data_IF_889345958277
#
_entry.id   IF_889345958277
#
_cell.length_a   1.000
_cell.length_b   1.000
_cell.length_c   1.000
_cell.angle_alpha   90.00
_cell.angle_beta   90.00
_cell.angle_gamma   90.00
#
_symmetry.space_group_name_H-M   'P 1'
#
loop_
_entity.id
_entity.type
_entity.pdbx_description
1 polymer ?
#
# COMPACT_ATOMS: atom_id res chain seq x y z
N UNK A 1 24.71 30.55 -11.01
CA UNK A 1 23.32 29.73 -11.40
C UNK A 1 22.45 30.38 -11.04
N UNK A 2 21.54 31.04 -11.51
CA UNK A 2 21.04 32.43 -11.30
C UNK A 2 19.72 31.88 -10.63
N UNK A 3 19.10 32.67 -9.86
CA UNK A 3 17.88 32.73 -9.39
C UNK A 3 16.35 32.49 -9.97
N UNK A 4 16.72 32.36 -11.41
CA UNK A 4 15.58 31.71 -12.67
C UNK A 4 15.67 30.44 -12.23
N UNK A 5 17.07 30.12 -11.66
CA UNK A 5 16.28 28.56 -11.26
C UNK A 5 16.04 27.96 -10.12
N UNK A 6 15.20 29.40 -9.67
CA UNK A 6 14.31 28.69 -8.02
C UNK A 6 13.22 29.51 -8.38
N UNK A 7 12.84 30.18 -9.61
CA UNK A 7 11.52 30.76 -10.14
C UNK A 7 10.88 29.55 -11.20
N UNK A 8 11.66 28.81 -11.90
CA UNK A 8 11.34 27.60 -12.28
C UNK A 8 11.48 26.14 -12.28
N UNK A 9 10.81 25.77 -10.97
CA UNK A 9 10.19 24.57 -11.43
C UNK A 9 11.56 23.40 -10.81
N UNK A 10 13.01 23.44 -10.99
CA UNK A 10 14.34 22.78 -11.10
C UNK A 10 14.48 21.96 -9.52
N UNK A 11 14.17 22.44 -8.65
CA UNK A 11 14.44 21.77 -7.36
C UNK A 11 12.83 21.02 -6.51
N UNK A 12 11.69 20.81 -7.57
CA UNK A 12 10.74 20.45 -7.03
C UNK A 12 10.75 19.63 -7.01
N UNK A 13 10.99 18.59 -7.58
CA UNK A 13 10.93 16.79 -8.05
C UNK A 13 11.16 16.24 -7.48
N UNK A 14 12.11 16.41 -6.45
CA UNK A 14 12.88 15.41 -5.77
C UNK A 14 12.12 15.57 -4.11
N UNK A 15 11.88 17.01 -3.79
CA UNK A 15 11.34 17.04 -2.71
C UNK A 15 9.64 16.76 -3.05
N UNK A 16 8.90 17.14 -3.96
CA UNK A 16 7.51 16.24 -4.02
C UNK A 16 7.28 14.76 -4.30
N UNK A 17 8.59 14.20 -4.73
CA UNK A 17 8.82 12.68 -4.81
C UNK A 17 8.58 12.42 -3.67
N UNK A 18 9.69 12.86 -2.54
CA UNK A 18 9.43 12.40 -1.41
C UNK A 18 8.86 12.66 -0.12
N UNK A 19 7.90 13.61 -0.83
CA UNK A 19 6.79 13.96 0.07
C UNK A 19 5.59 12.97 -0.32
N UNK A 20 5.42 12.80 -1.46
CA UNK A 20 4.18 12.04 -2.04
C UNK A 20 4.90 10.42 -2.00
N UNK A 21 5.94 9.81 -2.06
CA UNK A 21 6.54 8.40 -1.48
C UNK A 21 6.46 8.39 0.02
N UNK A 22 6.72 9.55 1.12
CA UNK A 22 5.92 8.96 2.08
C UNK A 22 4.54 8.87 2.58
N UNK A 23 4.02 9.61 2.08
CA UNK A 23 2.55 10.00 2.34
C UNK A 23 1.80 8.87 1.63
N UNK A 24 2.38 7.76 0.56
CA UNK A 24 2.06 6.63 0.09
C UNK A 24 2.23 5.42 1.32
N UNK A 25 3.87 5.48 1.31
CA UNK A 25 4.49 4.27 2.52
C UNK A 25 3.22 4.45 3.56
N UNK A 26 2.81 5.66 4.40
CA UNK A 26 2.29 5.65 5.10
C UNK A 26 0.90 5.30 5.09
N UNK A 27 0.26 5.81 4.26
CA UNK A 27 -1.29 5.11 3.49
C UNK A 27 -1.72 3.60 3.39
N UNK A 28 -0.03 3.36 2.68
CA UNK A 28 -0.36 1.81 2.50
C UNK A 28 -0.67 0.69 3.97
N UNK A 29 0.28 1.66 4.67
CA UNK A 29 0.82 0.75 6.52
C UNK A 29 -0.85 1.15 6.94
N UNK A 30 -1.35 2.43 7.09
CA UNK A 30 -2.17 2.00 7.47
C UNK A 30 -3.56 1.27 6.83
N UNK A 31 -3.97 1.07 5.80
CA UNK A 31 -4.55 0.19 4.47
C UNK A 31 -4.22 -1.49 5.47
N UNK A 32 -3.44 -1.69 5.48
CA UNK A 32 -2.89 -3.25 5.35
C UNK A 32 -3.31 -3.18 7.03
N UNK A 33 -2.90 -2.43 8.41
CA UNK A 33 -3.42 -2.80 9.05
C UNK A 33 -5.33 -3.19 9.63
N UNK A 34 -5.73 -1.87 9.06
CA UNK A 34 -7.40 -2.01 9.13
C UNK A 34 -7.25 -3.32 8.32
N UNK A 35 -7.13 -3.80 7.08
CA UNK A 35 -7.48 -4.73 6.02
C UNK A 35 -7.41 -5.98 7.17
N UNK A 36 -5.44 -6.03 8.46
CA UNK A 36 -5.51 -7.42 8.75
C UNK A 36 -6.27 -7.66 9.91
N UNK A 37 -7.30 -6.21 10.58
CA UNK A 37 -8.29 -5.99 10.98
C UNK A 37 -8.99 -7.42 10.89
N UNK A 38 -9.85 -6.56 9.87
CA UNK A 38 -11.13 -7.24 9.03
C UNK A 38 -10.62 -8.60 8.58
N UNK A 39 -10.03 -9.15 8.06
CA UNK A 39 -9.40 -10.11 8.21
C UNK A 39 -9.60 -11.55 9.08
N UNK A 40 -9.14 -10.92 10.37
CA UNK A 40 -9.72 -11.98 11.46
C UNK A 40 -10.84 -11.85 12.00
N UNK A 41 -11.92 -11.18 11.30
CA UNK A 41 -13.13 -11.14 11.94
C UNK A 41 -13.75 -12.15 10.39
N UNK A 42 -13.38 -11.53 9.48
CA UNK A 42 -13.81 -12.40 8.34
C UNK A 42 -13.66 -14.06 8.08
N UNK A 43 -12.33 -14.36 9.07
CA UNK A 43 -12.21 -15.75 9.05
C UNK A 43 -13.23 -16.50 10.70
N UNK A 44 -13.47 -15.24 11.25
CA UNK A 44 -14.42 -15.20 12.64
C UNK A 44 -15.90 -16.05 11.94
N UNK A 45 -16.14 -15.47 10.94
CA UNK A 45 -17.60 -15.18 9.92
C UNK A 45 -17.33 -16.97 9.37
N UNK A 46 -16.39 -17.10 8.92
CA UNK A 46 -16.21 -18.75 7.78
C UNK A 46 -16.22 -19.50 8.81
N UNK A 47 -15.82 -19.48 10.12
CA UNK A 47 -15.73 -20.66 11.21
C UNK A 47 -17.35 -20.29 11.70
N UNK A 48 -17.71 -19.68 12.05
CA UNK A 48 -19.66 -19.62 11.76
C UNK A 48 -20.67 -20.17 11.50
N UNK A 49 -19.87 -20.18 10.08
CA UNK A 49 -21.12 -20.59 8.54
C UNK A 49 -21.09 -21.98 8.97
N UNK A 50 -19.50 -22.42 9.06
CA UNK A 50 -19.31 -23.73 8.98
C UNK A 50 -20.15 -24.83 10.12
N UNK A 51 -19.63 -24.22 11.26
CA UNK A 51 -20.43 -24.54 12.59
C UNK A 51 -22.12 -24.24 12.18
N UNK A 52 -22.52 -23.98 11.31
CA UNK A 52 -24.13 -23.84 11.32
C UNK A 52 -24.63 -24.68 9.68
N UNK A 53 -23.59 -24.97 9.44
CA UNK A 53 -24.04 -26.27 8.05
C UNK A 53 -23.99 -25.50 6.82
N UNK A 54 -23.89 -24.22 6.87
CA UNK A 54 -23.87 -23.35 5.74
C UNK A 54 -22.32 -22.88 4.62
N UNK A 55 -22.16 -24.21 4.13
CA UNK A 55 -21.27 -24.65 3.59
C UNK A 55 -21.03 -23.67 2.25
N UNK A 56 -21.47 -23.55 1.88
CA UNK A 56 -21.86 -22.47 0.57
C UNK A 56 -21.55 -21.40 0.69
N UNK A 57 -22.33 -20.93 1.81
CA UNK A 57 -21.82 -19.84 1.99
C UNK A 57 -20.46 -19.42 2.49
N UNK A 58 -19.99 -20.20 3.44
CA UNK A 58 -18.88 -19.93 3.84
C UNK A 58 -17.50 -20.18 2.63
N UNK A 59 -17.67 -21.16 1.86
CA UNK A 59 -16.84 -21.20 0.22
C UNK A 59 -16.78 -19.48 0.16
N UNK A 60 -17.92 -19.43 -0.53
CA UNK A 60 -17.83 -17.86 -1.27
C UNK A 60 -17.35 -16.70 0.29
N UNK A 61 -17.10 -16.72 1.45
CA UNK A 61 -16.74 -15.93 2.13
C UNK A 61 -15.31 -16.29 1.91
N UNK A 62 -14.79 -17.56 1.58
CA UNK A 62 -13.12 -17.76 2.06
C UNK A 62 -12.58 -16.92 0.72
N UNK A 63 -13.34 -17.34 -0.65
CA UNK A 63 -12.93 -16.37 -1.54
C UNK A 63 -12.79 -15.43 -1.85
N UNK A 64 -13.78 -14.43 -0.62
CA UNK A 64 -13.58 -12.76 -0.10
C UNK A 64 -12.22 -12.85 0.61
N UNK A 65 -12.20 -13.72 1.13
CA UNK A 65 -11.23 -13.75 2.14
C UNK A 65 -9.26 -13.83 1.49
N UNK A 66 -9.36 -14.66 0.06
CA UNK A 66 -8.18 -15.16 -0.81
C UNK A 66 -8.13 -13.33 -1.04
N UNK A 67 -9.51 -13.07 -1.71
CA UNK A 67 -8.94 -11.61 -2.54
C UNK A 67 -8.55 -10.21 -1.46
N UNK A 68 -8.73 -10.28 -0.12
CA UNK A 68 -8.20 -9.38 0.46
C UNK A 68 -7.15 -9.60 0.90
N UNK A 69 -6.66 -10.94 0.89
CA UNK A 69 -4.91 -11.57 1.14
C UNK A 69 -4.47 -11.08 0.02
N UNK A 70 -4.81 -11.30 -0.92
CA UNK A 70 -3.93 -10.82 -2.35
C UNK A 70 -3.32 -9.07 -2.57
N UNK A 71 -4.89 -8.75 -2.20
CA UNK A 71 -4.66 -7.45 -1.87
C UNK A 71 -3.68 -6.88 -1.11
N UNK A 72 -3.70 -7.35 0.15
CA UNK A 72 -2.18 -7.01 1.02
C UNK A 72 -1.13 -7.08 0.79
N UNK A 73 -0.95 -8.28 0.15
CA UNK A 73 0.39 -8.47 -0.64
C UNK A 73 1.01 -7.42 -1.67
N UNK A 74 -0.35 -7.32 -2.93
CA UNK A 74 0.28 -6.01 -3.66
C UNK A 74 0.63 -4.69 -2.65
N UNK A 75 -0.05 -4.40 -1.73
CA UNK A 75 0.47 -3.16 -0.73
C UNK A 75 1.36 -3.46 -0.59
N UNK A 76 2.37 -4.50 -0.04
CA UNK A 76 3.56 -4.98 0.59
C UNK A 76 4.55 -4.47 -0.47
N UNK A 77 4.02 -5.31 -1.95
CA UNK A 77 5.22 -4.93 -2.95
C UNK A 77 5.40 -3.57 -3.39
N UNK A 78 4.09 -2.81 -3.59
CA UNK A 78 4.56 -1.53 -3.71
C UNK A 78 4.83 -0.77 -2.76
N UNK A 79 4.96 -0.98 -1.37
CA UNK A 79 5.57 -0.15 -0.78
C UNK A 79 7.02 -0.50 -0.50
N UNK A 80 7.36 -1.62 -0.67
CA UNK A 80 8.63 -2.23 -0.97
C UNK A 80 9.35 -0.96 -1.96
N UNK A 81 8.38 -1.13 -3.17
CA UNK A 81 9.17 -0.11 -4.52
C UNK A 81 9.06 1.29 -4.23
N UNK A 82 8.04 1.82 -3.00
CA UNK A 82 8.18 3.29 -2.75
C UNK A 82 9.44 3.71 -2.03
N UNK A 83 9.46 2.58 -1.32
CA UNK A 83 10.93 2.50 -0.07
C UNK A 83 12.07 2.76 -0.86
N UNK A 84 12.23 2.03 -2.09
CA UNK A 84 13.33 1.55 -2.92
C UNK A 84 13.36 2.90 -3.60
N UNK A 85 12.39 3.47 -4.59
CA UNK A 85 12.66 4.74 -4.99
C UNK A 85 12.99 6.19 -4.26
N UNK A 86 12.36 5.90 -2.99
CA UNK A 86 12.46 6.81 -1.89
C UNK A 86 14.03 7.27 -1.52
N UNK A 87 14.95 5.96 -1.19
CA UNK A 87 16.00 5.68 -0.90
C UNK A 87 16.67 6.43 -2.56
N UNK A 88 16.78 6.38 -2.99
CA UNK A 88 17.08 6.32 -4.60
C UNK A 88 16.91 8.37 -5.30
N UNK A 89 16.15 9.11 -4.42
CA UNK A 89 15.57 10.71 -5.21
C UNK A 89 17.15 11.14 -5.27
N UNK A 90 17.84 10.99 -4.54
CA UNK A 90 18.89 11.99 -4.39
C UNK A 90 20.04 11.46 -5.83
N UNK A 91 19.91 10.25 -6.34
CA UNK A 91 20.54 10.03 -7.85
C UNK A 91 19.42 10.06 -8.55
N UNK A 92 18.32 10.24 -8.80
CA UNK A 92 17.46 10.13 -9.69
C UNK A 92 17.33 12.64 -10.01
N UNK A 93 17.59 13.29 -9.09
CA UNK A 93 17.77 14.12 -8.84
C UNK A 93 19.28 14.41 -10.02
N UNK A 94 20.43 13.80 -10.06
CA UNK A 94 21.11 14.34 -10.19
C UNK A 94 21.91 13.51 -11.72
N UNK A 95 20.49 12.80 -12.46
CA UNK A 95 20.56 11.79 -13.69
C UNK A 95 19.57 12.77 -14.51
N UNK A 96 20.35 13.90 -15.21
CA UNK A 96 19.40 14.26 -16.43
C UNK A 96 20.16 14.35 -17.64
#
# INVERSE_FOLDING_TARGET
MSLLNQLFNRGVFGAKCKTCLTLAISRMKLLQNKRDLQLKQMRKEIAQFLQAGQEAIARIRVEHVIREQNICAAYAVLELFCEFVLARVPILENQK
#
